data_IF_632977519539
#
_entry.id   IF_632977519539
#
_cell.length_a   1.000
_cell.length_b   1.000
_cell.length_c   1.000
_cell.angle_alpha   90.00
_cell.angle_beta   90.00
_cell.angle_gamma   90.00
#
_symmetry.space_group_name_H-M   'P 1'
#
loop_
_entity.id
_entity.type
_entity.pdbx_description
1 polymer ?
#
# COMPACT_ATOMS: atom_id res chain seq x y z
N UNK A 1 31.09 -2.85 9.06
CA UNK A 1 30.09 -2.04 8.71
C UNK A 1 29.06 -3.21 8.49
N UNK A 2 27.78 -3.11 9.15
CA UNK A 2 26.60 -4.47 8.82
C UNK A 2 25.49 -3.61 8.23
N UNK A 3 25.00 -4.55 7.48
CA UNK A 3 23.24 -4.43 7.20
C UNK A 3 22.78 -5.72 7.50
N UNK A 4 21.32 -5.28 7.82
CA UNK A 4 20.35 -6.81 8.95
C UNK A 4 19.19 -6.61 7.80
N UNK A 5 18.27 -7.64 7.41
CA UNK A 5 16.93 -7.48 6.64
C UNK A 5 16.32 -8.91 6.74
N UNK A 6 15.00 -8.72 6.43
CA UNK A 6 14.64 -9.96 6.71
C UNK A 6 14.50 -11.19 6.08
N UNK A 7 15.19 -12.46 6.72
CA UNK A 7 15.55 -13.51 6.09
C UNK A 7 15.03 -14.23 4.85
N UNK A 8 13.58 -13.85 4.82
CA UNK A 8 13.03 -13.83 3.55
C UNK A 8 13.61 -13.37 1.80
N UNK A 9 14.42 -12.21 2.52
CA UNK A 9 15.21 -11.57 1.30
C UNK A 9 16.36 -12.14 1.28
N UNK A 10 16.95 -11.83 0.10
CA UNK A 10 18.17 -11.35 -0.92
C UNK A 10 18.69 -10.18 -0.76
N UNK A 11 19.96 -10.03 -0.68
CA UNK A 11 19.96 -8.33 -0.68
C UNK A 11 19.80 -7.79 -2.07
N UNK A 12 19.95 -8.50 -2.95
CA UNK A 12 19.46 -8.02 -4.45
C UNK A 12 18.07 -7.69 -4.77
N UNK A 13 17.18 -8.66 -3.63
CA UNK A 13 15.73 -7.96 -3.74
C UNK A 13 14.97 -7.44 -3.02
N UNK A 14 15.86 -6.48 -1.93
CA UNK A 14 15.46 -5.48 -1.32
C UNK A 14 15.06 -4.53 -1.91
N UNK A 15 15.77 -3.77 -2.62
CA UNK A 15 15.81 -2.86 -3.73
C UNK A 15 14.18 -3.19 -4.45
N UNK A 16 14.44 -4.39 -4.81
CA UNK A 16 13.29 -4.66 -6.19
C UNK A 16 11.84 -5.08 -5.42
N UNK A 17 11.78 -5.18 -4.21
CA UNK A 17 10.49 -4.96 -3.29
C UNK A 17 10.39 -3.70 -2.75
N UNK A 18 11.33 -2.90 -2.57
CA UNK A 18 11.83 -1.79 -1.66
C UNK A 18 11.17 -2.03 -0.13
N UNK A 19 12.21 -3.55 0.14
CA UNK A 19 12.66 -4.15 1.16
C UNK A 19 12.61 -3.03 2.45
N UNK A 20 12.74 -2.97 3.61
CA UNK A 20 13.34 -2.59 4.48
C UNK A 20 14.64 -2.86 5.05
N UNK A 21 15.47 -2.52 5.49
CA UNK A 21 17.35 -2.92 6.19
C UNK A 21 17.40 -1.76 7.43
N UNK A 22 18.15 -2.71 7.93
CA UNK A 22 19.07 -1.66 9.08
C UNK A 22 20.39 -1.70 8.75
N UNK A 23 21.29 -1.00 8.89
CA UNK A 23 22.56 -0.43 8.78
C UNK A 23 23.65 -0.25 10.08
N UNK A 24 24.37 -0.52 10.28
CA UNK A 24 25.25 -0.22 11.37
C UNK A 24 26.43 0.26 10.67
N UNK A 25 26.82 1.38 11.23
CA UNK A 25 28.36 1.90 11.04
C UNK A 25 28.39 2.10 12.46
N UNK A 26 29.45 1.53 12.97
CA UNK A 26 30.09 1.80 13.98
C UNK A 26 29.49 0.73 15.26
N UNK A 27 29.08 1.67 16.21
CA UNK A 27 27.70 1.70 17.12
C UNK A 27 26.62 2.02 17.08
N UNK A 28 26.46 2.92 15.40
CA UNK A 28 25.29 3.45 15.00
C UNK A 28 24.24 2.64 14.42
N UNK A 29 23.32 2.46 14.71
CA UNK A 29 22.06 1.66 14.14
C UNK A 29 21.03 2.29 13.64
N UNK A 30 20.40 2.58 11.95
CA UNK A 30 19.85 2.98 11.38
C UNK A 30 18.77 2.34 10.77
N UNK A 31 17.51 2.99 10.27
CA UNK A 31 17.02 1.87 9.46
C UNK A 31 16.95 3.05 7.94
N UNK A 32 17.08 1.82 6.79
CA UNK A 32 16.52 2.34 5.54
C UNK A 32 15.04 1.72 5.47
N UNK A 33 14.38 2.22 5.33
CA UNK A 33 12.82 2.00 4.77
C UNK A 33 12.66 1.44 3.10
N UNK A 34 13.12 1.77 2.22
CA UNK A 34 13.05 1.76 1.22
C UNK A 34 14.31 1.02 0.74
N UNK A 35 15.62 0.57 1.42
CA UNK A 35 16.55 0.01 1.21
C UNK A 35 17.40 0.95 -0.44
N UNK A 36 17.04 2.33 -0.36
CA UNK A 36 17.65 3.57 -1.01
C UNK A 36 19.65 3.64 -1.24
N UNK A 37 19.75 3.02 -0.05
CA UNK A 37 21.28 2.42 0.21
C UNK A 37 22.13 1.47 -0.32
N UNK A 38 20.89 0.27 -0.63
CA UNK A 38 21.85 -1.08 -0.98
C UNK A 38 22.62 -1.33 -1.99
N UNK A 39 23.13 -0.10 -3.19
CA UNK A 39 23.85 -0.08 -3.79
C UNK A 39 25.34 0.47 -3.34
N UNK A 40 25.63 0.70 -2.33
CA UNK A 40 26.24 1.14 -1.13
C UNK A 40 27.01 -0.39 -1.01
N UNK A 41 26.42 -1.27 -0.54
CA UNK A 41 26.84 -2.41 -0.01
C UNK A 41 27.23 -3.36 -1.07
N UNK A 42 26.56 -3.22 -1.63
CA UNK A 42 27.11 -4.23 -3.51
C UNK A 42 27.91 -4.14 -3.89
N UNK A 43 28.99 -2.44 -3.26
CA UNK A 43 29.98 -2.20 -4.19
C UNK A 43 30.94 -2.76 -2.95
N UNK A 44 30.65 -3.26 -2.00
CA UNK A 44 31.50 -3.34 -1.11
C UNK A 44 32.58 -5.18 -0.62
N UNK A 45 33.50 -5.86 -0.28
CA UNK A 45 33.62 -7.05 0.34
C UNK A 45 33.26 -7.34 1.96
N UNK A 46 32.53 -8.29 1.40
CA UNK A 46 31.84 -8.97 2.70
C UNK A 46 32.75 -10.16 3.67
N UNK A 47 33.08 -9.53 4.57
CA UNK A 47 33.44 -10.65 5.73
C UNK A 47 33.07 -11.96 6.13
N UNK A 48 31.56 -12.28 6.32
CA UNK A 48 30.79 -12.56 7.01
C UNK A 48 29.35 -12.33 6.57
N UNK A 49 28.92 -13.70 6.40
CA UNK A 49 27.19 -13.92 6.57
C UNK A 49 26.53 -14.48 7.93
N UNK A 50 25.72 -13.93 8.53
CA UNK A 50 25.15 -14.95 9.96
C UNK A 50 23.71 -14.53 10.02
N UNK A 51 23.00 -15.09 10.86
CA UNK A 51 21.61 -15.21 11.15
C UNK A 51 22.03 -14.04 12.79
N UNK A 52 21.77 -13.08 13.07
CA UNK A 52 21.52 -12.51 14.19
C UNK A 52 19.96 -12.10 14.20
N UNK A 53 19.85 -11.44 16.08
CA UNK A 53 18.49 -11.44 17.04
C UNK A 53 18.86 -10.20 17.02
N UNK A 54 17.92 -9.17 16.47
CA UNK A 54 17.85 -7.71 16.86
C UNK A 54 16.31 -7.37 17.49
N UNK A 55 15.95 -7.06 18.44
CA UNK A 55 15.08 -6.35 19.06
C UNK A 55 13.89 -7.69 18.89
N UNK A 56 13.94 -8.50 19.27
CA UNK A 56 13.35 -9.71 19.09
C UNK A 56 13.35 -10.19 18.00
N UNK A 57 13.56 -10.23 16.88
CA UNK A 57 13.49 -10.75 15.04
C UNK A 57 15.04 -11.72 14.69
N UNK A 58 14.81 -12.08 14.08
CA UNK A 58 15.77 -12.63 13.52
C UNK A 58 16.39 -12.14 12.40
N UNK A 59 17.16 -11.94 11.97
CA UNK A 59 17.90 -11.13 10.05
C UNK A 59 18.79 -11.54 9.84
N UNK A 60 18.36 -11.65 8.71
CA UNK A 60 20.05 -11.91 7.88
C UNK A 60 20.86 -10.68 8.19
N UNK A 61 22.33 -11.10 8.86
CA UNK A 61 22.91 -9.93 8.93
C UNK A 61 24.71 -10.01 7.96
N UNK A 62 25.06 -9.30 7.12
CA UNK A 62 25.80 -9.38 6.09
C UNK A 62 27.07 -8.33 6.77
N UNK A 63 28.06 -8.91 6.68
CA UNK A 63 29.35 -7.89 7.82
C UNK A 63 30.47 -7.55 6.74
N UNK A 64 30.62 -6.19 6.21
CA UNK A 64 31.63 -6.03 5.27
C UNK A 64 32.73 -5.15 6.31
N UNK A 65 33.98 -5.17 5.24
CA UNK A 65 35.18 -4.44 5.76
C UNK A 65 35.51 -3.06 5.44
N UNK A 66 35.22 -2.10 6.58
CA UNK A 66 34.99 -1.18 7.15
C UNK A 66 36.55 -0.50 6.69
N UNK A 67 37.71 -1.16 5.90
CA UNK A 67 38.92 -0.41 5.17
C UNK A 67 38.37 -0.27 4.45
N UNK A 68 37.38 -1.17 2.93
CA UNK A 68 37.02 -0.43 2.00
C UNK A 68 36.10 0.53 1.46
N UNK A 69 36.62 1.77 1.58
CA UNK A 69 36.24 3.46 1.22
C UNK A 69 34.90 3.38 1.40
N UNK A 70 34.91 3.34 3.04
CA UNK A 70 33.45 3.91 4.17
C UNK A 70 33.35 5.05 3.45
N UNK A 71 34.66 5.86 3.81
CA UNK A 71 34.80 7.30 3.82
C UNK A 71 33.60 7.89 2.47
N UNK A 72 33.81 7.36 1.52
CA UNK A 72 33.05 7.70 0.22
C UNK A 72 31.29 7.15 0.21
N UNK A 73 31.02 6.35 0.82
CA UNK A 73 29.35 6.07 1.26
C UNK A 73 28.81 6.90 1.39
N UNK A 74 27.97 7.56 0.63
CA UNK A 74 26.83 8.93 1.20
C UNK A 74 25.65 7.37 1.39
N UNK A 75 25.17 7.65 2.83
CA UNK A 75 24.01 7.03 3.02
C UNK A 75 22.45 8.22 2.98
N UNK A 76 22.04 7.44 2.68
CA UNK A 76 20.69 9.08 2.62
C UNK A 76 19.45 8.17 3.17
N UNK A 77 18.57 9.27 3.40
CA UNK A 77 16.90 8.98 4.25
C UNK A 77 16.87 8.22 5.27
N UNK A 78 18.19 7.87 5.71
CA UNK A 78 17.95 7.02 6.84
C UNK A 78 17.57 7.52 8.49
N UNK A 79 16.37 6.72 9.08
CA UNK A 79 15.97 7.19 10.47
C UNK A 79 16.51 6.27 11.80
N UNK A 80 16.48 6.98 12.80
CA UNK A 80 17.09 6.48 13.90
C UNK A 80 16.97 4.86 14.48
N UNK A 81 17.32 4.04 14.72
CA UNK A 81 16.67 2.44 15.28
C UNK A 81 16.37 2.95 16.96
N UNK A 82 14.88 3.08 16.66
CA UNK A 82 14.21 3.25 18.10
C UNK A 82 12.93 2.19 18.45
N UNK A 83 12.08 2.23 19.09
CA UNK A 83 10.96 0.78 19.27
C UNK A 83 10.20 1.75 18.12
N UNK A 84 9.77 3.00 18.13
CA UNK A 84 8.63 3.74 17.23
C UNK A 84 9.16 3.42 15.35
N UNK A 85 10.19 3.46 15.44
CA UNK A 85 10.95 3.39 14.32
C UNK A 85 10.96 2.13 13.71
N UNK A 86 11.29 0.74 14.62
CA UNK A 86 11.35 -0.52 14.42
C UNK A 86 10.03 -0.94 13.96
N UNK A 87 8.90 -0.46 14.68
CA UNK A 87 7.55 -0.72 14.34
C UNK A 87 7.07 -0.10 12.24
N UNK A 88 7.84 0.99 12.53
CA UNK A 88 7.53 1.25 10.64
C UNK A 88 8.15 0.23 10.11
N UNK A 89 9.99 -0.17 10.41
CA UNK A 89 10.10 -1.40 9.88
C UNK A 89 8.88 -2.69 9.66
N UNK A 90 9.01 -3.16 10.62
CA UNK A 90 7.85 -4.16 10.17
C UNK A 90 6.78 -4.07 9.55
N UNK A 91 6.40 -2.83 9.59
CA UNK A 91 5.28 -2.47 8.29
C UNK A 91 5.54 -2.61 7.00
N UNK A 92 7.05 -1.96 6.79
CA UNK A 92 7.17 -1.93 5.38
C UNK A 92 8.07 -3.30 5.29
N UNK A 93 8.48 -4.14 5.65
CA UNK A 93 8.68 -5.45 5.64
C UNK A 93 7.36 -6.13 5.29
N UNK A 94 6.48 -6.11 5.95
CA UNK A 94 5.34 -7.11 6.07
C UNK A 94 4.59 -6.21 4.13
N UNK A 95 4.71 -5.51 4.30
CA UNK A 95 4.28 -4.91 2.34
C UNK A 95 5.33 -5.61 1.88
N UNK A 96 6.61 -5.25 1.56
CA UNK A 96 7.33 -5.81 0.65
C UNK A 96 7.31 -7.53 0.97
N UNK A 97 6.92 -8.37 1.91
CA UNK A 97 6.84 -9.48 1.85
C UNK A 97 5.29 -9.82 0.83
N UNK A 98 4.74 -9.06 1.34
CA UNK A 98 3.49 -9.21 0.34
C UNK A 98 3.37 -9.12 -0.81
N UNK A 99 4.25 -8.04 -1.63
CA UNK A 99 4.93 -7.81 -2.86
C UNK A 99 5.56 -9.08 -3.13
N UNK A 100 6.27 -9.20 -2.94
CA UNK A 100 7.55 -10.77 -3.13
C UNK A 100 6.24 -11.85 -3.35
N UNK A 101 5.37 -12.21 -2.58
CA UNK A 101 4.51 -13.06 -2.55
C UNK A 101 3.57 -12.79 -3.67
N UNK A 102 3.32 -11.73 -3.92
CA UNK A 102 2.69 -11.27 -5.47
C UNK A 102 3.23 -11.37 -6.59
N UNK A 103 4.38 -11.05 -6.52
CA UNK A 103 5.08 -11.15 -7.80
C UNK A 103 5.54 -12.82 -8.26
N UNK A 104 5.69 -13.76 -7.54
CA UNK A 104 6.02 -15.04 -6.76
C UNK A 104 4.61 -16.02 -7.09
N UNK A 105 3.50 -15.28 -6.96
CA UNK A 105 2.32 -16.14 -7.32
C UNK A 105 1.64 -15.95 -8.63
N UNK A 106 1.42 -17.56 -8.98
CA UNK A 106 0.53 -16.87 -10.39
C UNK A 106 -0.83 -16.57 -10.25
N UNK A 107 -1.38 -16.22 -9.12
CA UNK A 107 -2.85 -15.99 -8.80
C UNK A 107 -3.39 -14.68 -9.41
N UNK A 108 -4.30 -15.03 -9.78
CA UNK A 108 -5.07 -13.82 -10.62
C UNK A 108 -5.58 -13.22 -9.62
N UNK A 109 -5.40 -11.67 -9.63
CA UNK A 109 -5.52 -10.11 -8.81
C UNK A 109 -6.23 -9.50 -9.39
N UNK A 110 -7.23 -8.56 -8.76
CA UNK A 110 -7.53 -7.29 -9.31
C UNK A 110 -6.80 -6.05 -8.79
N UNK A 111 -6.42 -6.07 -7.78
CA UNK A 111 -5.78 -5.00 -7.43
C UNK A 111 -4.01 -5.54 -7.08
N UNK A 112 -3.13 -4.81 -7.45
CA UNK A 112 -1.85 -4.95 -6.83
C UNK A 112 -1.30 -4.07 -5.89
N UNK A 113 -0.35 -4.27 -5.35
CA UNK A 113 0.52 -3.61 -3.69
C UNK A 113 1.69 -3.31 -4.14
N UNK A 114 1.81 -1.88 -4.23
CA UNK A 114 3.18 -1.08 -4.29
C UNK A 114 3.60 -0.53 -3.02
N UNK A 115 4.78 -0.94 -2.45
CA UNK A 115 5.73 0.30 -1.24
C UNK A 115 5.71 1.33 -2.02
N UNK A 116 5.44 2.55 -1.42
CA UNK A 116 5.60 3.98 -1.83
C UNK A 116 7.30 3.89 -1.64
N UNK A 117 8.23 4.46 -1.79
CA UNK A 117 9.50 5.34 -1.33
C UNK A 117 9.36 6.68 -0.72
N UNK A 118 7.95 6.54 0.10
CA UNK A 118 7.65 7.94 0.74
C UNK A 118 6.71 7.35 2.30
N UNK A 119 8.12 7.47 3.51
CA UNK A 119 7.06 6.86 4.21
C UNK A 119 6.68 5.58 4.49
N UNK A 120 5.80 5.45 5.36
CA UNK A 120 5.30 4.21 5.47
C UNK A 120 3.93 4.03 4.77
N UNK A 121 3.85 4.17 3.26
CA UNK A 121 2.97 4.43 2.72
C UNK A 121 2.75 3.24 1.50
N UNK A 122 1.65 2.69 1.00
CA UNK A 122 1.24 1.90 -0.11
C UNK A 122 0.07 2.23 -1.05
N UNK A 123 0.62 1.72 -2.37
CA UNK A 123 0.06 2.17 -3.34
C UNK A 123 -1.29 0.87 -4.03
N UNK A 124 -2.19 0.78 -4.23
CA UNK A 124 -3.25 0.03 -4.52
C UNK A 124 -3.49 0.47 -5.89
N UNK A 125 -3.70 -0.09 -6.94
CA UNK A 125 -4.01 0.02 -8.58
C UNK A 125 -4.59 -0.98 -8.87
N UNK A 126 -5.60 -1.12 -9.91
CA UNK A 126 -5.85 -2.16 -10.79
C UNK A 126 -4.26 -2.65 -11.31
N UNK A 127 -4.17 -4.53 -11.27
CA UNK A 127 -3.04 -5.23 -12.02
C UNK A 127 -3.44 -5.25 -13.32
N UNK A 128 -2.21 -4.94 -14.15
CA UNK A 128 -1.87 -4.93 -15.06
C UNK A 128 -1.86 -5.82 -15.83
N UNK A 129 -1.64 -7.14 -15.56
CA UNK A 129 -2.52 -8.29 -16.72
C UNK A 129 -4.12 -8.44 -16.45
N UNK A 130 -4.57 -7.93 -15.11
CA UNK A 130 -6.39 -7.67 -15.19
C UNK A 130 -6.59 -6.80 -15.96
N UNK A 131 -6.35 -5.60 -15.89
CA UNK A 131 -6.27 -4.59 -16.86
C UNK A 131 -6.21 -5.01 -18.17
N UNK A 132 -5.52 -5.57 -18.93
CA UNK A 132 -5.07 -6.11 -20.32
C UNK A 132 -6.47 -7.11 -21.03
N UNK A 133 -6.95 -7.84 -19.72
CA UNK A 133 -7.51 -9.19 -20.05
C UNK A 133 -8.82 -8.97 -19.87
N UNK A 134 -9.17 -7.17 -19.66
CA UNK A 134 -10.49 -7.38 -19.24
C UNK A 134 -10.87 -5.66 -19.99
N UNK A 135 -10.23 -5.00 -20.73
CA UNK A 135 -9.98 -4.02 -21.79
C UNK A 135 -11.05 -2.92 -21.85
N UNK A 136 -12.54 -4.13 -22.08
CA UNK A 136 -14.05 -3.46 -22.29
C UNK A 136 -14.59 -2.62 -20.83
N UNK A 137 -13.76 -3.40 -19.57
CA UNK A 137 -14.62 -3.02 -18.74
C UNK A 137 -13.77 -1.35 -18.30
N UNK A 138 -12.87 -1.04 -18.52
CA UNK A 138 -12.14 0.33 -18.19
C UNK A 138 -12.24 1.14 -19.78
N UNK A 139 -13.23 1.16 -20.90
CA UNK A 139 -13.63 1.79 -21.66
C UNK A 139 -14.84 2.33 -21.41
N UNK A 140 -15.34 1.81 -20.37
CA UNK A 140 -16.75 2.41 -20.01
C UNK A 140 -16.77 3.15 -18.71
N UNK A 141 -16.19 4.56 -18.79
CA UNK A 141 -16.56 5.48 -17.93
C UNK A 141 -16.77 5.74 -16.43
N UNK A 142 -18.40 5.19 -16.78
CA UNK A 142 -19.65 4.65 -15.78
C UNK A 142 -19.29 3.83 -15.08
N UNK A 143 -18.80 2.93 -15.83
CA UNK A 143 -18.27 1.37 -15.00
C UNK A 143 -16.72 2.11 -13.98
N UNK A 144 -15.90 2.24 -14.74
CA UNK A 144 -15.18 2.81 -13.96
C UNK A 144 -14.85 3.61 -12.66
N UNK A 145 -16.58 4.69 -12.68
CA UNK A 145 -16.62 5.14 -11.39
C UNK A 145 -17.55 4.36 -10.64
N UNK A 146 -17.96 3.58 -10.76
CA UNK A 146 -18.74 2.67 -10.08
C UNK A 146 -18.01 1.88 -9.33
N UNK A 147 -16.74 1.30 -10.16
CA UNK A 147 -15.65 -0.01 -9.55
C UNK A 147 -15.04 0.88 -8.73
N UNK A 148 -14.87 1.81 -8.65
CA UNK A 148 -13.96 3.08 -8.20
C UNK A 148 -14.19 3.64 -6.92
N UNK A 149 -15.89 3.96 -6.85
CA UNK A 149 -16.61 4.17 -5.64
C UNK A 149 -17.01 2.91 -4.69
N UNK A 150 -16.93 1.73 -5.47
CA UNK A 150 -16.97 -0.05 -5.29
C UNK A 150 -15.20 -0.10 -4.12
N UNK A 151 -14.31 0.11 -4.38
CA UNK A 151 -13.47 -0.17 -4.04
C UNK A 151 -13.05 1.03 -2.77
N UNK A 152 -13.25 1.72 -3.01
CA UNK A 152 -13.09 2.93 -1.97
C UNK A 152 -14.16 2.43 -0.90
N UNK A 153 -15.33 2.38 -0.82
CA UNK A 153 -16.38 1.78 0.11
C UNK A 153 -15.61 0.08 0.83
N UNK A 154 -15.67 -0.17 -0.23
CA UNK A 154 -15.03 -1.67 0.64
C UNK A 154 -13.47 -1.08 1.22
N UNK A 155 -12.43 -0.58 0.56
CA UNK A 155 -11.35 -0.04 1.42
C UNK A 155 -11.34 0.37 2.80
N UNK A 156 -12.89 1.62 2.91
CA UNK A 156 -12.83 2.41 4.29
C UNK A 156 -13.76 1.61 5.16
N UNK A 157 -14.50 0.63 4.45
CA UNK A 157 -14.86 -0.64 6.12
C UNK A 157 -13.94 -1.34 6.38
N UNK A 158 -12.84 -1.98 5.13
CA UNK A 158 -11.69 -3.33 5.88
C UNK A 158 -10.98 -1.41 6.83
N UNK A 159 -10.52 -0.54 6.52
CA UNK A 159 -10.05 0.42 7.64
C UNK A 159 -10.97 0.74 8.59
N UNK A 160 -12.13 0.30 8.76
CA UNK A 160 -12.95 1.03 9.66
C UNK A 160 -12.32 1.18 11.17
N UNK A 161 -11.84 2.36 11.87
CA UNK A 161 -11.15 2.10 13.21
C UNK A 161 -10.03 1.54 12.90
N UNK A 162 -9.42 2.05 11.99
CA UNK A 162 -8.19 1.79 12.22
C UNK A 162 -7.64 3.21 11.72
N UNK A 163 -5.93 3.58 11.80
CA UNK A 163 -5.56 4.67 12.01
C UNK A 163 -5.01 4.89 10.80
N UNK A 164 -5.69 4.29 9.19
CA UNK A 164 -5.38 3.99 8.58
C UNK A 164 -5.77 5.27 7.39
N UNK A 165 -5.19 6.06 7.06
CA UNK A 165 -5.84 7.41 5.96
C UNK A 165 -5.84 6.91 4.40
N UNK A 166 -7.00 7.02 3.82
CA UNK A 166 -6.93 6.54 2.62
C UNK A 166 -6.82 8.04 1.67
N UNK A 167 -6.41 8.00 0.42
CA UNK A 167 -6.51 8.97 -0.54
C UNK A 167 -6.45 8.14 -1.94
N UNK A 168 -7.30 9.27 -2.62
CA UNK A 168 -7.13 8.39 -3.81
C UNK A 168 -7.22 9.71 -5.30
N UNK A 169 -6.14 10.30 -5.73
CA UNK A 169 -6.14 11.76 -6.64
C UNK A 169 -6.29 11.35 -8.16
N UNK A 170 -6.52 9.67 -8.43
CA UNK A 170 -6.75 9.09 -10.35
C UNK A 170 -7.87 7.69 -9.69
N UNK A 171 -8.85 7.76 -10.54
CA UNK A 171 -9.59 6.45 -10.49
C UNK A 171 -8.82 5.13 -10.34
N UNK A 172 -9.14 4.06 -9.60
CA UNK A 172 -8.70 3.09 -9.56
C UNK A 172 -7.55 3.04 -8.54
N UNK A 173 -7.03 3.90 -8.06
CA UNK A 173 -5.70 4.21 -7.30
C UNK A 173 -5.83 4.99 -6.33
N UNK A 174 -5.49 4.30 -5.47
CA UNK A 174 -5.51 4.70 -3.95
C UNK A 174 -4.16 4.60 -2.75
N UNK A 175 -4.02 5.48 -2.15
CA UNK A 175 -2.60 5.61 -1.23
C UNK A 175 -2.98 5.61 0.46
N UNK A 176 -2.58 4.42 1.28
CA UNK A 176 -2.49 4.15 2.12
C UNK A 176 -1.78 4.57 3.39
N UNK A 177 -1.94 5.41 4.48
CA UNK A 177 -0.98 5.98 4.98
C UNK A 177 -0.81 5.00 6.48
N UNK A 178 0.21 3.67 6.37
CA UNK A 178 0.32 3.35 7.26
C UNK A 178 1.31 3.07 8.52
N UNK A 179 1.50 4.50 8.53
CA UNK A 179 2.62 5.06 9.69
C UNK A 179 2.13 4.85 10.91
N UNK A 180 0.76 4.61 11.33
CA UNK A 180 0.37 4.65 12.72
C UNK A 180 -0.22 3.42 13.03
N UNK A 181 0.11 2.56 12.48
CA UNK A 181 -0.23 1.20 12.84
C UNK A 181 1.50 0.02 13.16
N UNK A 182 0.94 -1.25 13.69
CA UNK A 182 2.04 -2.21 14.61
C UNK A 182 2.16 -2.77 13.02
N UNK A 183 3.50 -3.84 13.00
CA UNK A 183 3.68 -4.99 12.16
C UNK A 183 2.30 -6.17 11.95
N UNK A 184 2.01 -6.58 12.96
CA UNK A 184 1.06 -6.96 13.64
C UNK A 184 0.03 -6.67 12.87
N UNK A 185 -0.81 -5.75 12.85
CA UNK A 185 -1.71 -5.14 12.45
C UNK A 185 -1.75 -4.87 10.61
N UNK A 186 -0.49 -4.98 10.44
CA UNK A 186 0.00 -4.69 9.14
C UNK A 186 -0.13 -6.40 8.55
N UNK A 187 0.24 -6.98 8.71
CA UNK A 187 -0.45 -8.50 8.68
C UNK A 187 -1.57 -9.39 8.54
N UNK A 188 -2.46 -8.87 9.49
CA UNK A 188 -3.68 -8.69 9.69
C UNK A 188 -4.82 -8.36 8.67
N UNK A 189 -4.19 -7.19 8.35
CA UNK A 189 -4.87 -6.10 7.14
C UNK A 189 -4.66 -6.50 5.54
N UNK A 190 -3.31 -7.31 5.75
CA UNK A 190 -2.36 -7.80 4.18
C UNK A 190 -3.67 -9.14 4.25
N UNK A 191 -3.78 -9.75 4.73
CA UNK A 191 -4.63 -11.03 4.99
C UNK A 191 -5.97 -10.72 4.48
N UNK A 192 -6.81 -9.68 5.49
CA UNK A 192 -8.02 -9.30 4.57
C UNK A 192 -8.03 -9.00 3.66
N UNK A 193 -7.35 -8.00 3.20
CA UNK A 193 -7.10 -7.44 2.12
C UNK A 193 -6.82 -8.60 0.71
N UNK A 194 -6.12 -9.69 0.73
CA UNK A 194 -5.74 -10.93 -0.05
C UNK A 194 -7.15 -11.75 0.09
N UNK A 195 -7.97 -11.55 0.88
CA UNK A 195 -9.31 -12.20 0.24
C UNK A 195 -10.19 -11.63 -0.34
N UNK A 196 -10.53 -10.03 0.05
CA UNK A 196 -11.24 -9.39 -0.61
C UNK A 196 -10.75 -9.31 -1.92
N UNK A 197 -9.64 -9.39 -2.10
CA UNK A 197 -9.10 -9.29 -3.65
C UNK A 197 -9.21 -10.55 -4.61
N UNK A 198 -8.99 -11.53 -4.08
CA UNK A 198 -9.37 -12.73 -4.67
C UNK A 198 -11.17 -12.92 -4.82
N UNK A 199 -12.59 -12.47 -3.77
CA UNK A 199 -13.54 -12.16 -4.56
C UNK A 199 -13.80 -11.34 -5.64
N UNK A 200 -13.27 -10.16 -5.45
CA UNK A 200 -13.40 -9.44 -6.38
C UNK A 200 -13.11 -9.64 -7.82
N UNK A 201 -11.81 -10.79 -8.01
CA UNK A 201 -11.38 -11.41 -9.23
C UNK A 201 -12.48 -12.01 -9.70
N UNK A 202 -13.20 -13.13 -8.88
CA UNK A 202 -14.46 -13.85 -9.08
C UNK A 202 -16.06 -13.46 -9.57
N UNK A 203 -16.07 -11.83 -9.34
CA UNK A 203 -17.32 -11.87 -9.04
C UNK A 203 -17.84 -10.39 -10.24
N UNK A 204 -16.00 -10.14 -10.53
CA UNK A 204 -15.91 -8.44 -11.54
C UNK A 204 -16.81 -8.50 -12.93
N UNK A 205 -16.68 -9.82 -13.13
CA UNK A 205 -17.27 -9.84 -15.15
C UNK A 205 -18.71 -10.36 -14.87
N UNK A 206 -19.37 -10.95 -13.48
CA UNK A 206 -20.70 -10.70 -13.38
C UNK A 206 -21.51 -9.74 -13.20
N UNK A 207 -20.23 -8.96 -12.40
CA UNK A 207 -20.89 -7.44 -11.76
C UNK A 207 -20.59 -6.40 -13.05
N UNK A 208 -19.84 -6.52 -14.43
CA UNK A 208 -19.83 -6.13 -15.12
C UNK A 208 -21.07 -5.90 -16.32
N UNK A 209 -21.52 -7.41 -16.25
CA UNK A 209 -22.86 -7.56 -16.94
C UNK A 209 -24.32 -7.06 -16.57
N UNK A 210 -24.30 -7.19 -14.89
CA UNK A 210 -25.27 -6.77 -14.49
C UNK A 210 -25.40 -5.30 -14.16
N UNK A 211 -23.84 -4.52 -14.30
CA UNK A 211 -24.38 -2.97 -13.42
C UNK A 211 -24.05 -2.26 -15.06
N UNK A 212 -24.05 -2.69 -16.39
CA UNK A 212 -23.75 -2.27 -17.34
C UNK A 212 -25.17 -1.32 -17.54
N UNK A 213 -26.21 -1.61 -17.93
CA UNK A 213 -27.29 -0.03 -17.74
C UNK A 213 -27.57 0.64 -16.83
N UNK A 214 -26.61 0.68 -15.53
CA UNK A 214 -26.49 1.00 -14.50
C UNK A 214 -25.38 1.98 -14.44
N UNK A 215 -24.42 1.49 -14.99
CA UNK A 215 -22.91 2.19 -15.42
C UNK A 215 -23.33 3.24 -16.59
N UNK A 216 -24.16 3.02 -17.32
CA UNK A 216 -24.67 4.12 -18.17
C UNK A 216 -25.16 5.25 -17.84
N UNK A 217 -26.17 5.39 -16.38
CA UNK A 217 -26.19 6.49 -15.68
C UNK A 217 -24.82 7.36 -15.02
N UNK A 218 -24.23 6.52 -14.94
CA UNK A 218 -23.16 7.67 -14.55
C UNK A 218 -22.20 8.08 -15.49
N UNK A 219 -22.52 7.51 -16.96
CA UNK A 219 -21.83 8.38 -17.97
C UNK A 219 -22.24 10.08 -18.00
N UNK A 220 -20.90 10.89 -17.36
CA UNK A 220 -21.34 12.09 -17.66
C UNK A 220 -22.12 12.70 -15.96
N UNK A 221 -22.28 11.89 -14.91
CA UNK A 221 -23.16 12.46 -14.31
C UNK A 221 -22.03 13.37 -13.56
N UNK A 222 -23.52 13.89 -12.21
CA UNK A 222 -22.66 14.85 -11.35
C UNK A 222 -21.61 14.66 -10.78
N UNK A 223 -22.10 12.98 -10.04
CA UNK A 223 -21.56 12.88 -9.39
C UNK A 223 -20.17 12.20 -9.72
N UNK A 224 -19.66 11.52 -10.98
CA UNK A 224 -18.70 11.33 -11.67
C UNK A 224 -17.97 12.90 -11.99
N UNK A 225 -18.70 13.72 -12.25
CA UNK A 225 -17.47 15.04 -12.27
C UNK A 225 -17.20 15.93 -10.69
N UNK A 226 -17.44 14.91 -9.57
CA UNK A 226 -17.22 15.22 -8.60
C UNK A 226 -16.72 13.91 -7.85
N UNK A 227 -15.95 13.07 -8.16
CA UNK A 227 -15.18 11.79 -8.09
C UNK A 227 -14.56 11.96 -6.93
N UNK A 228 -13.78 13.00 -6.50
CA UNK A 228 -12.97 13.62 -5.33
C UNK A 228 -13.69 13.59 -4.57
N UNK A 229 -14.84 14.37 -4.17
CA UNK A 229 -15.32 14.18 -3.23
C UNK A 229 -15.90 12.95 -2.55
N UNK A 230 -16.93 12.29 -3.43
CA UNK A 230 -17.34 11.25 -3.44
C UNK A 230 -16.35 9.75 -3.06
N UNK A 231 -15.35 10.06 -3.45
CA UNK A 231 -14.71 8.44 -3.25
C UNK A 231 -14.03 8.87 -1.64
N UNK A 232 -13.14 10.01 -1.28
CA UNK A 232 -12.97 10.58 -0.21
C UNK A 232 -14.03 10.21 0.97
N UNK A 233 -15.53 10.12 0.93
CA UNK A 233 -16.40 9.82 1.77
C UNK A 233 -16.35 8.43 1.80
N UNK A 234 -16.12 7.78 1.20
CA UNK A 234 -16.36 6.39 0.90
C UNK A 234 -15.46 6.30 1.35
N UNK A 235 -13.84 6.72 1.11
CA UNK A 235 -12.85 5.79 1.60
C UNK A 235 -12.91 5.86 3.16
N UNK A 236 -13.54 6.89 4.10
CA UNK A 236 -13.60 7.06 5.83
C UNK A 236 -14.82 5.90 6.10
N UNK A 237 -14.98 4.76 5.17
CA UNK A 237 -16.05 3.97 5.84
C UNK A 237 -17.18 4.15 6.56
N UNK A 238 -17.79 5.35 6.31
CA UNK A 238 -19.24 6.15 6.46
C UNK A 238 -20.21 5.27 5.68
N UNK A 239 -21.16 4.68 6.56
CA UNK A 239 -22.27 4.64 6.06
C UNK A 239 -23.32 5.84 5.29
N UNK A 240 -22.94 4.78 3.78
CA UNK A 240 -23.81 5.77 2.71
C UNK A 240 -25.14 6.31 3.17
N UNK A 241 -26.18 5.55 4.04
CA UNK A 241 -27.59 5.55 4.30
C UNK A 241 -27.35 7.38 5.38
N UNK A 242 -26.84 6.79 6.27
CA UNK A 242 -25.88 7.99 6.96
C UNK A 242 -26.11 9.68 6.18
N UNK A 243 -25.01 9.36 5.41
CA UNK A 243 -24.68 10.87 4.37
C UNK A 243 -25.47 11.39 3.73
N UNK A 244 -26.54 10.07 3.47
CA UNK A 244 -27.84 10.31 1.88
C UNK A 244 -29.16 11.40 3.15
N UNK A 245 -28.77 10.78 4.28
CA UNK A 245 -29.65 11.17 5.11
C UNK A 245 -29.42 12.79 5.57
N UNK A 246 -28.03 12.63 5.85
CA UNK A 246 -27.92 14.13 6.35
C UNK A 246 -27.90 15.47 5.28
N UNK A 247 -27.75 14.96 4.17
CA UNK A 247 -26.89 16.11 2.98
C UNK A 247 -29.16 16.16 2.03
N UNK A 248 -29.87 15.38 2.58
CA UNK A 248 -31.42 15.05 2.81
C UNK A 248 -32.00 16.30 3.22
N UNK A 249 -31.63 16.40 4.58
CA UNK A 249 -31.58 17.58 5.98
C UNK A 249 -31.02 18.70 5.48
N UNK A 250 -30.15 18.73 4.87
CA UNK A 250 -29.67 20.37 4.30
C UNK A 250 -29.93 20.76 3.48
N UNK A 251 -30.33 20.26 2.36
CA UNK A 251 -31.66 20.48 1.42
C UNK A 251 -32.56 20.91 2.09
N UNK A 252 -33.19 20.57 2.29
CA UNK A 252 -34.74 20.59 3.51
C UNK A 252 -34.47 21.81 3.94
N UNK A 253 -33.51 22.15 4.85
CA UNK A 253 -33.18 23.56 5.63
C UNK A 253 -33.05 24.60 4.75
N UNK A 254 -32.10 24.42 3.52
CA UNK A 254 -31.93 25.69 2.36
C UNK A 254 -33.33 25.46 1.23
N UNK A 255 -33.83 25.10 1.25
CA UNK A 255 -35.01 25.23 0.70
C UNK A 255 -36.10 25.91 1.63
N UNK A 256 -36.06 25.70 2.75
CA UNK A 256 -36.75 26.61 3.68
C UNK A 256 -37.03 27.90 3.67
N UNK A 257 -35.54 28.47 3.66
CA UNK A 257 -34.72 29.62 4.13
C UNK A 257 -34.90 30.69 2.76
N UNK A 258 -35.98 29.92 1.69
CA UNK A 258 -36.83 30.74 0.78
C UNK A 258 -35.88 32.18 0.23
N UNK A 259 -34.20 32.07 -0.05
CA UNK A 259 -33.77 33.51 -0.37
C UNK A 259 -33.96 32.79 -2.28
#
# INVERSE_FOLDING_TARGET
MRIYFDKAFQLQELMQYAAPSIIQVGNNLKIDLHSTNVLNFMMLETIGESVEELMGIELNCIEYDPTASVELLEFRDLIELDEKNFEKFKVANVVALYMKNQKLSNEPRFLKVENSLYGVEVVLSIEQKFLLSHSEFFAHKGFVFLLDCMIASMLGQLMKNEPVKISSAEPLMYRLDLENITGEKAEELGQRFSEVNTKMVDIIDGMFILLRGIAEKFNDSVLEKHRESIVAVLSEGFELDRYISELQMLNGALKSLKI
#
